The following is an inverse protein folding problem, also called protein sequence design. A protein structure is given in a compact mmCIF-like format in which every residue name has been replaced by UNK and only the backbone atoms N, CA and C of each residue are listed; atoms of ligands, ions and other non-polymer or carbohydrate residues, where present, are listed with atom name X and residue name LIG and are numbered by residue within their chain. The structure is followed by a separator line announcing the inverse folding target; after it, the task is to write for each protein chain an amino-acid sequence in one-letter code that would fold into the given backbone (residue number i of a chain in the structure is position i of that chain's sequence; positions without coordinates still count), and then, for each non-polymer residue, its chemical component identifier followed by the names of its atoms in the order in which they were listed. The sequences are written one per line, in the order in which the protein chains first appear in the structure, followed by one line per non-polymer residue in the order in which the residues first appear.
data_IF_631249700659
#
_entry.id   IF_631249700659
#
_cell.length_a   1.000
_cell.length_b   1.000
_cell.length_c   1.000
_cell.angle_alpha   90.00
_cell.angle_beta   90.00
_cell.angle_gamma   90.00
#
_symmetry.space_group_name_H-M   'P 1'
#
loop_
_entity.id
_entity.type
_entity.pdbx_description
1 polymer ?
#
# COMPACT_ATOMS: atom_id res chain seq x y z
N UNK A 1 10.25 29.32 0.95
CA UNK A 1 11.42 28.16 1.09
C UNK A 1 10.97 27.20 2.07
N UNK A 2 10.14 27.98 3.25
CA UNK A 2 9.29 26.69 4.53
C UNK A 2 8.30 25.78 3.34
N UNK A 3 7.52 26.20 2.80
CA UNK A 3 6.27 25.51 2.19
C UNK A 3 6.82 24.71 1.55
N UNK A 4 7.73 24.95 0.60
CA UNK A 4 8.59 23.86 -0.05
C UNK A 4 8.66 22.76 0.30
N UNK A 5 10.19 22.61 1.39
CA UNK A 5 10.59 21.95 2.67
C UNK A 5 9.21 21.21 3.12
N UNK A 6 8.03 22.07 3.45
CA UNK A 6 6.40 21.46 4.11
C UNK A 6 6.03 20.67 3.23
N UNK A 7 6.26 20.62 1.98
CA UNK A 7 5.22 19.88 1.02
C UNK A 7 6.28 18.66 0.71
N UNK A 8 7.63 18.71 0.81
CA UNK A 8 8.54 17.59 0.60
C UNK A 8 8.06 16.78 1.50
N UNK A 9 8.47 17.33 2.95
CA UNK A 9 7.73 16.18 3.85
C UNK A 9 6.33 15.83 4.24
N UNK A 10 5.33 16.80 3.49
CA UNK A 10 3.96 16.07 3.34
C UNK A 10 4.45 14.73 2.51
N UNK A 11 4.83 14.91 1.27
CA UNK A 11 4.72 14.22 -0.24
C UNK A 11 5.75 12.54 0.39
N UNK A 12 6.57 12.45 1.06
CA UNK A 12 7.19 11.48 1.63
C UNK A 12 6.50 10.79 2.52
N UNK A 13 5.73 11.34 3.45
CA UNK A 13 4.94 11.00 4.62
C UNK A 13 3.84 10.15 3.83
N UNK A 14 3.20 11.22 2.60
CA UNK A 14 1.75 10.18 1.68
C UNK A 14 2.77 9.24 0.69
N UNK A 15 3.62 9.08 0.06
CA UNK A 15 4.68 8.71 -0.73
C UNK A 15 5.25 7.59 0.38
N UNK A 16 5.04 7.24 1.27
CA UNK A 16 5.60 6.37 2.50
C UNK A 16 4.41 5.38 2.27
N UNK A 17 3.31 6.11 2.62
CA UNK A 17 1.85 4.96 2.59
C UNK A 17 1.92 4.33 1.62
N UNK A 18 1.70 5.10 0.26
CA UNK A 18 1.43 4.48 -1.26
C UNK A 18 2.55 3.53 -1.47
N UNK A 19 4.11 3.77 -1.13
CA UNK A 19 5.15 2.84 -1.23
C UNK A 19 4.93 1.65 -0.45
N UNK A 20 4.54 1.32 0.56
CA UNK A 20 4.30 0.23 1.51
C UNK A 20 2.50 -0.52 0.82
N UNK A 21 1.58 0.32 0.12
CA UNK A 21 0.62 -0.71 -0.40
C UNK A 21 0.95 -1.63 -1.78
N UNK A 22 1.93 -0.57 -2.15
CA UNK A 22 2.72 -0.65 -3.80
C UNK A 22 3.68 -1.84 -3.74
N UNK A 23 4.06 -1.99 -2.68
CA UNK A 23 5.04 -3.50 -1.85
C UNK A 23 4.23 -4.21 -2.08
N UNK A 24 3.29 -4.81 -1.44
CA UNK A 24 2.00 -5.75 -1.31
C UNK A 24 1.78 -6.21 -3.07
N UNK A 25 1.21 -4.99 -3.81
CA UNK A 25 0.72 -4.94 -5.32
C UNK A 25 2.38 -6.12 -6.10
N UNK A 26 3.26 -4.77 -5.77
CA UNK A 26 4.47 -5.76 -6.75
C UNK A 26 5.03 -6.81 -6.14
N UNK A 27 4.78 -7.40 -4.83
CA UNK A 27 5.18 -9.16 -4.26
C UNK A 27 4.20 -10.01 -5.21
N UNK A 28 2.62 -9.68 -4.72
CA UNK A 28 1.57 -10.17 -5.56
C UNK A 28 2.06 -9.95 -6.99
N UNK A 29 2.00 -9.55 -7.83
CA UNK A 29 2.23 -9.33 -9.08
C UNK A 29 3.22 -10.31 -9.91
N UNK A 30 4.55 -9.93 -8.90
CA UNK A 30 5.92 -10.51 -9.29
C UNK A 30 6.34 -12.13 -9.73
N UNK A 31 4.66 -12.76 -8.61
CA UNK A 31 4.99 -14.45 -8.73
C UNK A 31 3.88 -14.49 -9.28
N UNK A 32 3.06 -13.74 -9.45
CA UNK A 32 1.44 -14.64 -10.37
C UNK A 32 1.15 -13.78 -11.64
N UNK A 33 1.84 -12.70 -11.63
CA UNK A 33 1.40 -11.71 -12.86
C UNK A 33 -0.17 -11.41 -12.91
N UNK A 34 -0.77 -11.42 -11.78
CA UNK A 34 -2.10 -10.90 -11.51
C UNK A 34 -2.27 -10.07 -10.83
N UNK A 35 -3.07 -8.83 -11.34
CA UNK A 35 -3.18 -7.45 -10.21
C UNK A 35 -4.57 -7.77 -9.26
N UNK A 36 -4.31 -7.77 -7.98
CA UNK A 36 -5.25 -7.73 -6.65
C UNK A 36 -5.93 -6.69 -6.61
N UNK A 37 -6.75 -5.99 -7.39
CA UNK A 37 -7.45 -4.57 -7.24
C UNK A 37 -8.36 -4.69 -5.67
N UNK A 38 -8.41 -5.89 -5.16
CA UNK A 38 -9.01 -5.77 -3.87
C UNK A 38 -7.65 -5.22 -2.74
N UNK A 39 -6.79 -5.49 -3.03
CA UNK A 39 -5.46 -5.37 -2.09
C UNK A 39 -5.52 -3.28 -1.02
N UNK A 40 -6.43 -2.64 -2.16
CA UNK A 40 -6.91 -1.57 -1.23
C UNK A 40 -7.69 -1.68 -0.27
N UNK A 41 -8.62 -2.46 -0.48
CA UNK A 41 -10.09 -2.99 0.73
C UNK A 41 -8.96 -3.42 1.65
N UNK A 42 -8.02 -4.03 1.56
CA UNK A 42 -7.49 -4.79 2.93
C UNK A 42 -6.76 -3.47 3.41
N UNK A 43 -6.40 -2.76 3.14
CA UNK A 43 -5.73 -1.45 3.95
C UNK A 43 -6.95 -0.95 4.91
N UNK A 44 -8.02 -0.51 3.96
CA UNK A 44 -9.01 -0.17 4.75
C UNK A 44 -9.53 -1.21 5.73
N UNK A 45 -9.75 -2.18 5.90
CA UNK A 45 -9.99 -3.46 6.63
C UNK A 45 -9.03 -3.39 8.10
N UNK A 46 -7.80 -3.16 7.55
CA UNK A 46 -6.22 -3.30 8.65
C UNK A 46 -6.50 -1.47 9.55
N UNK A 47 -7.26 -0.64 8.75
CA UNK A 47 -7.43 0.52 9.47
C UNK A 47 -8.47 0.24 10.19
N UNK A 48 -9.57 0.06 9.64
CA UNK A 48 -10.56 0.13 10.60
C UNK A 48 -10.58 -1.10 12.13
N UNK A 49 -10.26 -2.50 11.49
CA UNK A 49 -9.82 -3.17 12.82
C UNK A 49 -8.83 -2.89 13.61
N UNK A 50 -8.12 -1.92 13.49
CA UNK A 50 -7.04 -1.23 14.28
C UNK A 50 -8.01 -0.24 15.16
N UNK A 51 -8.92 0.28 14.20
CA UNK A 51 -9.99 1.74 15.20
C UNK A 51 -10.39 0.86 16.04
N UNK A 52 -11.10 -0.54 15.87
CA UNK A 52 -12.24 -1.49 17.02
C UNK A 52 -10.77 -1.67 17.70
N UNK A 53 -9.97 -2.00 17.67
CA UNK A 53 -9.28 -2.52 18.94
C UNK A 53 -9.01 -1.36 20.00
N UNK A 54 -8.33 -0.30 19.01
CA UNK A 54 -7.91 0.92 19.90
C UNK A 54 -9.16 0.82 20.82
N UNK A 55 -10.24 1.69 20.16
CA UNK A 55 -11.33 2.20 20.50
C UNK A 55 -11.65 1.24 21.59
N UNK A 56 -11.80 -0.04 21.58
CA UNK A 56 -12.02 -1.20 22.52
C UNK A 56 -11.43 -0.97 24.41
N UNK A 57 -9.74 -1.11 23.59
CA UNK A 57 -8.82 -0.83 24.75
C UNK A 57 -8.52 0.45 25.74
N UNK A 58 -9.12 1.49 24.70
CA UNK A 58 -8.95 3.05 25.11
C UNK A 58 -9.12 2.92 26.62
N UNK A 59 -10.44 2.83 27.57
CA UNK A 59 -10.79 2.73 28.57
C UNK A 59 -10.22 2.21 29.74
N UNK A 60 -8.82 1.41 29.04
CA UNK A 60 -7.91 0.35 29.95
C UNK A 60 -7.03 1.67 30.37
N UNK A 61 -6.77 2.79 29.54
CA UNK A 61 -5.91 3.94 30.37
C UNK A 61 -4.15 3.32 29.76
N UNK A 62 -4.33 2.56 28.61
CA UNK A 62 -2.85 2.06 28.14
C UNK A 62 -2.28 2.97 27.28
N UNK A 63 -1.29 2.89 27.45
CA UNK A 63 -0.47 4.32 26.60
C UNK A 63 -0.36 4.21 25.14
N UNK A 64 -0.76 5.19 24.30
CA UNK A 64 -1.18 5.19 22.82
C UNK A 64 -0.37 4.17 21.94
N UNK A 65 1.11 4.58 22.91
CA UNK A 65 1.95 3.27 21.63
C UNK A 65 1.66 1.86 21.72
N UNK A 66 1.23 1.26 22.94
CA UNK A 66 0.79 0.08 23.00
C UNK A 66 -0.57 -0.14 22.11
N UNK A 67 -1.33 0.79 22.29
CA UNK A 67 -2.61 0.59 21.69
C UNK A 67 -2.34 0.49 20.41
N UNK A 68 -1.77 1.68 19.36
CA UNK A 68 -1.19 1.44 18.50
C UNK A 68 -0.54 -0.05 17.95
N UNK A 69 0.40 -0.25 19.27
CA UNK A 69 0.85 -1.55 18.53
C UNK A 69 0.13 -2.91 18.54
N UNK A 70 -1.00 -3.02 19.97
CA UNK A 70 -2.00 -3.90 19.25
C UNK A 70 -3.16 -3.90 18.34
N UNK A 71 -3.53 -2.73 18.26
CA UNK A 71 -4.58 -2.22 17.10
C UNK A 71 -3.77 -2.48 15.57
N UNK A 72 -2.27 -2.64 15.38
CA UNK A 72 -1.49 -3.19 14.38
C UNK A 72 -1.66 -4.20 14.56
N UNK A 73 -0.98 -5.02 15.27
CA UNK A 73 -1.07 -6.66 15.80
C UNK A 73 -2.58 -7.16 14.81
N UNK A 74 -3.74 -6.89 15.50
CA UNK A 74 -4.98 -7.47 15.81
C UNK A 74 -4.87 -6.62 13.70
N UNK A 75 -4.93 -5.69 13.23
CA UNK A 75 -4.93 -5.87 11.29
C UNK A 75 -4.29 -6.43 10.82
N UNK A 76 -2.73 -6.68 11.21
CA UNK A 76 -1.98 -7.89 10.34
C UNK A 76 -2.82 -8.81 10.45
N UNK A 77 -3.45 -9.90 11.63
CA UNK A 77 -3.86 -11.10 12.06
C UNK A 77 -4.78 -11.11 10.96
N UNK A 78 -5.84 -10.16 11.47
CA UNK A 78 -7.21 -9.98 10.65
C UNK A 78 -6.95 -10.04 8.97
N UNK A 79 -6.18 -9.12 8.27
CA UNK A 79 -6.03 -9.02 6.90
C UNK A 79 -5.39 -10.11 6.33
N UNK A 80 -4.20 -10.73 7.25
CA UNK A 80 -3.46 -11.81 7.00
C UNK A 80 -4.30 -12.89 6.40
N UNK A 81 -5.50 -13.28 7.62
CA UNK A 81 -6.41 -14.01 7.60
C UNK A 81 -7.30 -14.01 6.62
N UNK A 82 -8.13 -12.68 6.34
CA UNK A 82 -8.59 -12.20 5.18
C UNK A 82 -8.08 -12.44 3.66
N UNK A 83 -6.69 -11.91 3.56
CA UNK A 83 -6.05 -11.98 2.25
C UNK A 83 -6.08 -13.70 1.90
N UNK A 84 -5.41 -14.28 2.63
CA UNK A 84 -5.41 -15.85 2.95
C UNK A 84 -6.69 -16.17 2.51
N UNK A 85 -7.80 -16.07 2.62
CA UNK A 85 -8.74 -16.21 2.40
C UNK A 85 -9.38 -16.44 1.30
N UNK A 86 -8.93 -14.79 -0.11
CA UNK A 86 -9.41 -14.18 -0.67
C UNK A 86 -8.52 -15.21 -1.86
N UNK A 87 -7.20 -15.46 -1.66
CA UNK A 87 -6.71 -16.15 -2.44
C UNK A 87 -7.21 -17.52 -2.80
N UNK A 88 -7.62 -18.24 -1.61
CA UNK A 88 -7.79 -19.97 -1.59
C UNK A 88 -9.12 -19.51 -2.37
N UNK A 89 -10.33 -18.91 -2.31
CA UNK A 89 -11.45 -19.37 -2.66
C UNK A 89 -11.14 -17.89 -3.53
N UNK A 90 -11.01 -17.16 -3.96
CA UNK A 90 -10.99 -16.29 -5.57
C UNK A 90 -10.26 -16.75 -6.43
N UNK A 91 -9.14 -16.38 -6.02
CA UNK A 91 -7.86 -16.09 -7.19
C UNK A 91 -7.55 -17.74 -7.60
N UNK A 92 -7.39 -18.39 -6.16
CA UNK A 92 -6.46 -19.83 -6.28
C UNK A 92 -7.23 -20.86 -7.51
N UNK A 93 -8.76 -20.68 -7.27
CA UNK A 93 -9.53 -21.80 -8.61
C UNK A 93 -9.16 -20.74 -9.98
N UNK A 94 -8.81 -19.17 -10.51
CA UNK A 94 -8.77 -19.05 -11.99
C UNK A 94 -7.34 -18.32 -11.61
N UNK A 95 -6.61 -19.40 -11.31
CA UNK A 95 -5.16 -19.38 -11.82
C UNK A 95 -5.01 -19.45 -13.53
N UNK A 96 -6.14 -20.50 -13.83
CA UNK A 96 -5.87 -21.02 -15.67
C UNK A 96 -6.57 -20.35 -16.30
N UNK A 97 -8.08 -19.69 -15.86
CA UNK A 97 -8.73 -18.89 -16.65
C UNK A 97 -8.12 -18.19 -17.11
N UNK A 98 -9.07 -17.26 -18.53
CA UNK A 98 -8.69 -16.54 -19.20
C UNK A 98 -8.24 -15.30 -18.33
N UNK A 99 -7.41 -14.33 -18.41
CA UNK A 99 -6.93 -12.89 -17.91
C UNK A 99 -8.03 -11.94 -17.18
N UNK A 100 -8.86 -11.83 -17.76
CA UNK A 100 -10.05 -11.24 -17.90
C UNK A 100 -11.10 -11.65 -15.97
N UNK A 101 -11.16 -13.02 -16.28
CA UNK A 101 -11.68 -13.42 -15.52
C UNK A 101 -11.18 -12.85 -13.68
N UNK A 102 -9.54 -13.15 -13.68
CA UNK A 102 -9.33 -13.02 -12.10
C UNK A 102 -9.21 -11.65 -12.11
N UNK A 103 -9.30 -10.77 -13.16
CA UNK A 103 -9.57 -9.24 -13.52
C UNK A 103 -11.20 -8.44 -12.76
N UNK A 104 -12.05 -9.46 -12.83
CA UNK A 104 -13.65 -8.81 -12.88
C UNK A 104 -13.66 -9.63 -11.63
N UNK A 105 -13.38 -10.27 -10.91
CA UNK A 105 -12.77 -11.17 -9.30
C UNK A 105 -12.41 -10.30 -8.73
N UNK A 106 -11.05 -9.78 -8.87
CA UNK A 106 -10.96 -8.73 -8.08
C UNK A 106 -11.52 -7.68 -7.81
N UNK A 107 -12.24 -6.87 -8.79
CA UNK A 107 -13.36 -5.79 -9.04
C UNK A 107 -14.19 -6.06 -7.87
N UNK A 108 -14.93 -7.25 -7.90
CA UNK A 108 -15.53 -7.63 -7.14
C UNK A 108 -15.66 -8.02 -5.95
N UNK A 109 -13.99 -8.49 -5.37
CA UNK A 109 -13.93 -8.24 -4.03
C UNK A 109 -13.57 -7.53 -3.25
N UNK A 110 -13.32 -6.24 -4.52
CA UNK A 110 -12.85 -4.98 -3.56
C UNK A 110 -14.25 -3.98 -3.40
N UNK A 111 -15.28 -4.41 -4.23
CA UNK A 111 -16.58 -4.07 -3.84
C UNK A 111 -17.82 -4.33 -2.64
N UNK A 112 -17.43 -6.18 -2.90
CA UNK A 112 -17.78 -7.12 -1.56
C UNK A 112 -17.27 -6.50 -0.24
N UNK A 113 -15.72 -6.30 -0.19
CA UNK A 113 -14.94 -5.77 1.00
C UNK A 113 -15.77 -4.57 1.11
N UNK A 114 -15.96 -3.39 0.46
CA UNK A 114 -16.60 -2.17 1.20
C UNK A 114 -18.09 -2.15 1.82
N UNK A 115 -18.58 -3.23 0.69
CA UNK A 115 -20.13 -3.18 1.08
C UNK A 115 -20.11 -3.84 2.70
N UNK A 116 -19.43 -4.81 2.74
CA UNK A 116 -19.06 -5.99 4.37
C UNK A 116 -18.77 -4.97 5.28
N UNK A 117 -17.69 -3.82 5.30
CA UNK A 117 -17.23 -3.07 6.16
C UNK A 117 -17.98 -1.61 6.36
N UNK A 118 -18.96 -1.52 5.25
CA UNK A 118 -20.21 -0.56 5.51
C UNK A 118 -21.42 -1.23 6.31
N UNK A 119 -21.75 -2.42 6.16
CA UNK A 119 -22.72 -3.77 6.93
C UNK A 119 -21.73 -3.29 8.32
N UNK A 120 -20.58 -3.95 9.13
CA UNK A 120 -20.44 -3.89 9.96
C UNK A 120 -20.16 -2.71 10.63
N UNK A 121 -18.83 -1.81 10.15
CA UNK A 121 -18.38 -0.71 10.66
C UNK A 121 -19.87 0.43 10.47
N UNK A 122 -20.69 0.12 9.44
CA UNK A 122 -21.48 1.74 9.24
C UNK A 122 -21.29 2.70 8.30
N UNK A 123 -21.64 3.63 7.66
CA UNK A 123 -21.01 4.55 6.64
C UNK A 123 -20.31 5.51 7.20
N UNK A 124 -20.50 5.77 8.44
CA UNK A 124 -20.20 7.18 9.04
C UNK A 124 -18.68 6.95 9.22
N UNK A 125 -18.20 8.16 9.32
CA UNK A 125 -16.44 8.54 9.50
C UNK A 125 -16.22 8.46 10.92
N UNK A 126 -15.51 7.66 11.39
CA UNK A 126 -14.98 7.14 12.77
C UNK A 126 -13.60 8.12 12.63
N UNK A 127 -13.57 8.96 14.19
CA UNK A 127 -12.79 9.69 14.34
C UNK A 127 -11.22 8.43 14.58
N UNK A 128 -10.12 8.86 14.54
CA UNK A 128 -9.04 7.85 15.00
C UNK A 128 -8.87 8.28 16.18
N UNK A 129 -8.26 7.73 17.27
CA UNK A 129 -7.87 8.80 18.37
C UNK A 129 -6.52 8.76 18.14
N UNK A 130 -5.99 10.00 19.07
CA UNK A 130 -4.30 10.68 18.48
C UNK A 130 -3.82 9.85 19.37
N UNK A 131 -2.67 8.50 19.02
CA UNK A 131 -2.20 8.18 19.91
C UNK A 131 -0.80 8.11 20.24
N UNK A 132 -0.09 8.72 19.68
CA UNK A 132 0.83 9.60 19.82
C UNK A 132 1.09 11.36 19.91
N UNK A 133 0.46 11.77 21.12
CA UNK A 133 0.76 12.95 21.31
C UNK A 133 1.91 13.58 21.44
N UNK A 134 2.36 14.75 21.25
CA UNK A 134 3.41 15.70 21.71
C UNK A 134 3.85 16.68 20.93
N UNK A 135 4.93 17.82 20.67
CA UNK A 135 5.11 18.98 20.14
C UNK A 135 5.92 18.23 18.89
N UNK A 136 5.43 19.11 17.87
CA UNK A 136 5.79 18.94 16.51
C UNK A 136 7.11 19.25 16.29
N UNK A 137 8.17 19.32 16.07
CA UNK A 137 9.03 19.23 15.59
C UNK A 137 9.39 19.74 14.32
N UNK A 138 10.57 21.14 14.51
CA UNK A 138 10.70 21.89 13.48
C UNK A 138 11.85 21.68 12.73
N UNK A 139 12.16 21.11 11.63
CA UNK A 139 12.83 21.20 10.12
C UNK A 139 12.89 21.99 9.59
N UNK A 140 13.42 23.17 9.50
CA UNK A 140 13.58 23.94 8.79
C UNK A 140 12.94 25.29 8.35
N UNK A 141 12.04 25.39 9.07
CA UNK A 141 10.91 26.04 9.04
C UNK A 141 9.52 25.33 8.86
N UNK A 142 9.44 24.14 8.17
CA UNK A 142 8.58 22.86 8.14
C UNK A 142 7.97 22.12 9.31
N UNK A 143 7.08 21.82 9.61
CA UNK A 143 6.77 21.10 10.99
C UNK A 143 6.18 19.54 10.38
N UNK A 144 7.04 18.66 11.50
CA UNK A 144 6.78 16.67 11.35
C UNK A 144 6.63 16.63 12.67
N UNK A 145 5.35 15.97 12.49
CA UNK A 145 4.99 15.35 13.66
C UNK A 145 5.88 13.85 14.19
N UNK A 146 5.08 13.01 14.99
CA UNK A 146 5.60 12.43 15.85
C UNK A 146 5.14 11.35 14.77
N UNK A 147 3.59 10.88 14.27
CA UNK A 147 3.35 10.10 13.61
C UNK A 147 3.54 9.94 12.05
N UNK A 148 4.18 11.04 11.35
CA UNK A 148 4.63 10.98 10.04
C UNK A 148 6.31 10.43 10.83
N UNK A 149 6.92 10.97 11.78
CA UNK A 149 8.25 10.56 11.51
C UNK A 149 7.78 9.05 11.79
N UNK A 150 7.40 8.29 12.36
CA UNK A 150 6.96 6.81 12.87
C UNK A 150 6.63 6.53 10.94
N UNK A 151 5.73 6.70 10.26
CA UNK A 151 5.79 6.28 9.06
C UNK A 151 6.98 6.25 8.23
N UNK A 152 7.44 7.70 8.63
CA UNK A 152 9.31 6.99 7.49
C UNK A 152 9.94 6.25 8.00
N UNK A 153 10.28 5.73 9.20
CA UNK A 153 11.40 4.73 9.60
C UNK A 153 10.37 3.49 9.69
N UNK A 154 8.97 3.10 9.91
CA UNK A 154 8.62 1.88 9.65
C UNK A 154 8.83 1.52 8.20
N UNK A 155 8.70 2.51 7.14
CA UNK A 155 8.40 2.38 5.45
C UNK A 155 10.17 1.87 5.19
N UNK A 156 11.02 2.67 5.76
CA UNK A 156 12.61 2.30 5.56
C UNK A 156 12.56 0.57 6.26
N UNK A 157 12.29 0.57 7.63
CA UNK A 157 12.42 -0.56 8.41
C UNK A 157 11.84 -2.17 7.31
N UNK A 158 10.42 -1.84 7.25
CA UNK A 158 9.26 -2.87 6.21
C UNK A 158 10.14 -2.71 4.81
N UNK A 159 10.75 -1.91 4.38
CA UNK A 159 11.36 -2.23 3.01
C UNK A 159 12.60 -2.78 3.04
N UNK A 160 13.52 -2.85 4.17
CA UNK A 160 14.76 -3.67 4.48
C UNK A 160 14.41 -4.80 4.47
N UNK A 161 13.83 -5.15 5.59
CA UNK A 161 13.03 -6.01 6.24
C UNK A 161 12.44 -7.02 4.60
N UNK A 162 11.77 -6.39 4.01
CA UNK A 162 11.47 -7.18 3.04
C UNK A 162 12.47 -7.41 1.67
N UNK A 163 13.17 -6.76 1.64
CA UNK A 163 14.45 -7.25 0.36
C UNK A 163 14.95 -7.94 1.38
N UNK A 164 15.42 -7.98 2.43
CA UNK A 164 16.14 -9.23 3.09
C UNK A 164 15.05 -10.53 3.44
N UNK A 165 14.35 -10.47 2.93
CA UNK A 165 13.16 -11.25 3.01
C UNK A 165 13.64 -12.31 1.68
N UNK A 166 12.79 -11.50 0.49
CA UNK A 166 13.32 -11.77 -0.70
C UNK A 166 14.57 -12.31 -1.00
N UNK A 167 15.43 -11.42 -0.47
CA UNK A 167 17.13 -11.61 -1.53
C UNK A 167 17.67 -12.81 -0.62
N UNK A 168 17.50 -13.09 0.57
CA UNK A 168 18.53 -13.97 1.66
C UNK A 168 17.83 -14.83 2.32
N UNK A 169 16.18 -15.11 2.26
CA UNK A 169 15.74 -16.27 2.96
C UNK A 169 15.40 -17.22 1.75
N UNK A 170 15.16 -18.46 2.36
CA UNK A 170 14.52 -19.73 1.54
C UNK A 170 13.37 -19.85 1.06
N UNK A 171 12.36 -18.58 1.57
CA UNK A 171 11.01 -18.10 1.11
C UNK A 171 11.09 -17.32 -0.03
N UNK A 172 11.93 -16.39 -0.01
CA UNK A 172 12.59 -15.60 -1.10
C UNK A 172 12.73 -16.34 -2.43
N UNK A 173 13.57 -17.28 -1.99
CA UNK A 173 14.12 -18.32 -3.04
C UNK A 173 13.19 -18.93 -3.48
N UNK A 174 12.19 -19.55 -3.05
CA UNK A 174 11.04 -20.46 -3.34
C UNK A 174 10.25 -19.43 -4.02
N UNK A 175 10.02 -17.83 -3.73
CA UNK A 175 8.94 -17.17 -4.57
C UNK A 175 9.95 -16.57 -5.81
N UNK A 176 11.21 -16.46 -5.85
CA UNK A 176 11.61 -15.82 -6.60
C UNK A 176 11.54 -17.29 -7.86
N UNK A 177 11.86 -18.70 -7.32
CA UNK A 177 11.72 -19.77 -8.35
C UNK A 177 10.35 -20.12 -9.04
N UNK A 178 9.05 -19.54 -8.39
CA UNK A 178 7.87 -19.56 -8.32
C UNK A 178 7.64 -18.41 -9.54
N UNK A 179 8.18 -17.20 -9.30
CA UNK A 179 7.97 -16.31 -10.63
C UNK A 179 8.52 -16.92 -12.00
N UNK A 180 9.55 -17.32 -11.84
CA UNK A 180 9.93 -17.52 -12.78
C UNK A 180 9.39 -18.98 -13.71
N UNK A 181 8.90 -19.65 -13.23
CA UNK A 181 8.28 -21.24 -13.70
C UNK A 181 8.01 -22.27 -12.62
N UNK A 182 6.73 -21.87 -12.14
CA UNK A 182 5.88 -22.71 -10.98
C UNK A 182 6.34 -23.92 -11.13
N UNK A 183 6.02 -25.03 -12.68
CA UNK A 183 5.88 -26.43 -13.11
C UNK A 183 7.57 -26.35 -12.72
N UNK A 184 8.54 -25.98 -13.15
CA UNK A 184 9.88 -26.71 -12.71
C UNK A 184 9.79 -26.18 -11.39
N UNK A 185 9.36 -24.86 -10.61
CA UNK A 185 9.87 -25.25 -9.07
C UNK A 185 9.41 -25.92 -8.33
N UNK A 186 7.94 -26.79 -8.95
CA UNK A 186 7.39 -28.00 -8.16
C UNK A 186 8.29 -29.04 -8.60
N UNK A 187 8.94 -29.32 -9.58
CA UNK A 187 10.05 -30.42 -9.72
C UNK A 187 10.89 -30.75 -9.36
N UNK A 188 11.65 -29.66 -8.81
CA UNK A 188 12.84 -29.07 -7.13
C UNK A 188 11.96 -28.84 -6.24
N UNK A 189 10.79 -29.58 -5.92
CA UNK A 189 10.24 -29.74 -4.34
C UNK A 189 9.74 -28.40 -3.93
N UNK A 190 9.54 -27.48 -5.12
CA UNK A 190 9.01 -26.02 -4.20
C UNK A 190 7.64 -26.17 -4.03
N UNK A 191 6.57 -25.41 -3.37
CA UNK A 191 5.12 -25.89 -3.50
C UNK A 191 4.81 -24.54 -3.95
N UNK A 192 4.51 -24.31 -5.35
CA UNK A 192 3.97 -23.14 -5.91
C UNK A 192 2.74 -22.50 -4.84
N UNK A 193 1.76 -23.59 -4.55
CA UNK A 193 0.16 -23.13 -3.70
C UNK A 193 0.51 -22.14 -2.71
N UNK A 194 1.79 -23.15 -1.96
CA UNK A 194 2.44 -22.27 -0.57
C UNK A 194 2.79 -21.12 -0.66
N UNK A 195 3.82 -20.74 -1.40
CA UNK A 195 4.45 -19.63 -1.80
C UNK A 195 3.58 -18.77 -2.38
N UNK A 196 2.91 -18.70 -2.55
CA UNK A 196 2.05 -17.85 -3.44
C UNK A 196 0.97 -17.41 -2.18
N UNK A 197 0.13 -18.27 -1.47
CA UNK A 197 -0.35 -17.79 -0.35
C UNK A 197 0.48 -16.97 0.93
N UNK A 198 1.61 -17.87 1.46
CA UNK A 198 2.18 -16.89 1.51
C UNK A 198 2.79 -15.51 1.28
N UNK A 199 3.16 -15.03 -0.09
CA UNK A 199 2.71 -13.94 -0.78
C UNK A 199 1.67 -12.73 -0.50
N UNK A 200 0.30 -13.52 -0.28
CA UNK A 200 -0.34 -12.72 -0.58
C UNK A 200 -0.96 -12.03 1.48
N UNK A 201 -0.29 -13.34 2.05
CA UNK A 201 -0.15 -13.33 3.45
C UNK A 201 0.58 -11.81 4.21
N UNK A 202 2.28 -12.23 3.29
CA UNK A 202 2.92 -10.55 3.77
C UNK A 202 2.56 -9.27 3.15
N UNK A 203 1.95 -9.83 1.66
CA UNK A 203 0.95 -8.14 1.13
C UNK A 203 -0.12 -7.78 1.56
N UNK A 204 -0.60 -8.81 2.21
CA UNK A 204 -1.87 -8.63 3.72
C UNK A 204 -1.58 -7.53 4.73
N UNK A 205 -0.33 -8.31 5.34
CA UNK A 205 0.60 -7.16 6.99
C UNK A 205 0.81 -6.57 5.79
N UNK A 206 1.89 -5.92 5.01
CA UNK A 206 1.84 -4.60 4.44
C UNK A 206 1.24 -3.67 4.36
N UNK A 207 -0.32 -4.04 3.85
CA UNK A 207 -1.48 -3.20 3.55
C UNK A 207 -2.10 -2.89 4.38
N UNK A 208 -2.30 -3.90 5.85
CA UNK A 208 -2.30 -3.69 7.24
C UNK A 208 -1.59 -2.11 8.16
N UNK A 209 -0.23 -2.34 7.71
CA UNK A 209 0.65 -1.45 8.41
C UNK A 209 0.24 -0.11 7.75
N UNK A 210 0.32 0.00 6.02
CA UNK A 210 -0.24 1.01 5.67
C UNK A 210 -1.25 1.65 6.20
N UNK A 211 -2.23 1.09 6.20
CA UNK A 211 -4.09 1.70 6.64
C UNK A 211 -3.85 1.86 8.15
N UNK A 212 -3.18 1.03 8.78
CA UNK A 212 -3.01 1.75 10.65
C UNK A 212 -2.45 3.21 10.22
N UNK A 213 -1.21 3.58 10.06
CA UNK A 213 -0.49 4.56 9.29
C UNK A 213 -1.21 5.33 8.24
N UNK A 214 -1.93 5.08 7.77
CA UNK A 214 -2.98 6.44 6.97
C UNK A 214 -3.96 6.97 8.06
N UNK A 215 -4.63 6.19 9.02
CA UNK A 215 -5.76 6.31 10.20
C UNK A 215 -4.67 7.15 11.04
N UNK A 216 -4.13 6.88 11.62
CA UNK A 216 -3.05 7.31 12.60
C UNK A 216 -2.97 8.89 11.84
N UNK A 217 -2.54 8.99 10.55
CA UNK A 217 -1.94 10.53 10.09
C UNK A 217 -3.39 11.34 9.77
N UNK A 218 -4.39 10.66 8.82
CA UNK A 218 -5.72 11.57 8.67
C UNK A 218 -6.36 11.67 10.39
N UNK A 219 -6.19 10.65 10.74
CA UNK A 219 -7.17 11.21 11.85
C UNK A 219 -9.23 10.54 11.79
N UNK A 220 -8.94 9.69 10.76
CA UNK A 220 -9.98 9.22 10.47
C UNK A 220 -10.15 7.87 9.85
N UNK A 221 -11.10 7.09 10.25
CA UNK A 221 -11.40 5.77 8.99
C UNK A 221 -12.96 5.95 8.47
N UNK A 222 -12.91 5.52 7.35
CA UNK A 222 -14.43 4.66 6.87
C UNK A 222 -14.30 3.60 5.84
N UNK A 223 -15.58 2.89 5.60
CA UNK A 223 -15.75 1.35 4.70
C UNK A 223 -14.99 1.93 3.44
N UNK A 224 -14.83 2.89 2.90
CA UNK A 224 -14.25 3.43 1.06
C UNK A 224 -12.75 4.24 1.26
N UNK A 225 -12.21 4.06 2.21
CA UNK A 225 -10.72 4.70 2.17
C UNK A 225 -9.97 4.13 1.58
N UNK A 226 -10.17 2.89 1.37
CA UNK A 226 -8.84 1.94 0.88
C UNK A 226 -9.21 2.24 -0.96
N UNK A 227 -9.70 2.42 -1.66
CA UNK A 227 -10.06 2.64 -2.90
C UNK A 227 -8.94 3.67 -3.59
N UNK A 228 -9.26 4.88 -3.35
CA UNK A 228 -7.96 5.74 -3.85
C UNK A 228 -6.64 5.81 -3.46
N UNK A 229 -6.40 5.46 -2.40
CA UNK A 229 -4.95 5.23 -2.06
C UNK A 229 -4.43 3.57 -2.80
N UNK A 230 -5.37 2.85 -3.14
CA UNK A 230 -5.09 1.42 -3.35
C UNK A 230 -5.14 1.73 -4.34
N UNK A 231 -5.91 2.29 -5.22
CA UNK A 231 -5.46 2.51 -6.72
C UNK A 231 -4.29 3.85 -7.25
N UNK A 232 -4.20 4.55 -6.71
CA UNK A 232 -2.89 5.57 -6.53
C UNK A 232 -1.60 4.29 -6.14
N UNK A 233 -1.52 3.64 -5.07
CA UNK A 233 -0.37 2.70 -4.41
C UNK A 233 -0.15 1.74 -6.06
N UNK A 234 -1.29 1.24 -6.73
CA UNK A 234 -0.52 0.33 -8.01
C UNK A 234 -0.36 1.38 -9.09
N UNK A 235 -1.25 2.70 -9.23
CA UNK A 235 -0.32 3.57 -10.36
C UNK A 235 1.48 3.71 -9.86
N UNK A 236 1.76 3.67 -8.79
CA UNK A 236 2.78 4.12 -8.21
C UNK A 236 3.71 2.73 -8.61
N UNK A 237 3.03 1.40 -8.13
CA UNK A 237 3.54 0.25 -8.22
C UNK A 237 4.11 0.44 -9.74
N UNK A 238 3.03 0.50 -10.63
CA UNK A 238 3.62 0.76 -11.98
C UNK A 238 4.59 1.18 -12.62
N UNK A 239 4.67 2.39 -12.28
CA UNK A 239 5.50 3.86 -12.58
C UNK A 239 7.15 3.60 -11.79
N UNK A 240 6.91 3.14 -10.88
CA UNK A 240 7.86 2.51 -10.61
C UNK A 240 8.86 0.99 -11.23
N UNK A 241 7.73 0.56 -11.70
CA UNK A 241 8.51 -0.69 -12.39
C UNK A 241 8.02 -2.23 -11.51
N UNK A 242 6.71 -2.30 -12.02
CA UNK A 242 5.66 -3.64 -11.27
C UNK A 242 6.83 -5.09 -11.50
N UNK A 243 6.88 -5.65 -10.61
CA UNK A 243 7.92 -6.79 -10.12
C UNK A 243 8.96 -6.52 -9.55
N UNK A 244 9.40 -5.39 -9.31
CA UNK A 244 10.56 -5.11 -8.88
C UNK A 244 10.35 -4.01 -7.47
N UNK A 245 10.63 -4.43 -6.09
CA UNK A 245 10.45 -3.86 -4.86
C UNK A 245 10.87 -2.37 -4.68
N UNK A 246 11.96 -2.62 -5.29
CA UNK A 246 13.01 -1.16 -4.72
C UNK A 246 12.33 -0.32 -6.00
N UNK A 247 12.07 -0.24 -7.34
CA UNK A 247 10.92 0.46 -8.01
C UNK A 247 9.69 0.80 -7.53
N UNK A 248 9.36 -0.28 -7.11
CA UNK A 248 7.75 0.04 -6.21
C UNK A 248 7.54 1.11 -4.93
N UNK A 249 8.79 0.92 -4.21
CA UNK A 249 8.84 1.97 -3.07
C UNK A 249 9.26 2.79 -4.03
N UNK A 250 10.40 3.96 -4.73
CA UNK A 250 10.54 4.37 -5.58
C UNK A 250 9.15 5.32 -6.12
N UNK A 251 8.97 4.76 -6.70
CA UNK A 251 7.62 4.90 -7.56
C UNK A 251 6.43 5.34 -6.30
N UNK A 252 6.41 4.80 -5.37
CA UNK A 252 5.08 5.33 -4.00
C UNK A 252 5.59 6.68 -3.26
N UNK A 253 7.45 6.72 -3.08
CA UNK A 253 7.29 7.99 -2.69
C UNK A 253 7.71 9.23 -3.46
N UNK A 254 7.75 8.71 -4.77
CA UNK A 254 8.13 9.81 -6.18
C UNK A 254 6.48 10.81 -6.18
N UNK A 255 5.42 9.38 -6.32
CA UNK A 255 4.03 9.82 -6.43
C UNK A 255 3.57 10.36 -5.57
N UNK A 256 4.00 9.99 -4.23
CA UNK A 256 3.17 11.27 -3.15
C UNK A 256 3.74 12.82 -3.20
N UNK A 257 5.67 12.57 -3.19
CA UNK A 257 5.92 13.83 -3.85
C UNK A 257 5.29 14.63 -4.61
N UNK A 258 5.09 14.48 -5.99
CA UNK A 258 4.10 14.76 -6.57
C UNK A 258 3.09 15.46 -6.73
N UNK A 259 2.02 14.78 -6.07
CA UNK A 259 1.44 14.89 -5.31
C UNK A 259 0.91 15.85 -4.72
N UNK A 260 1.78 15.61 -3.36
CA UNK A 260 2.10 17.07 -2.61
C UNK A 260 2.66 18.24 -3.26
N UNK A 261 3.15 18.72 -3.94
CA UNK A 261 4.26 19.67 -4.63
C UNK A 261 2.66 19.91 -5.85
N UNK A 262 1.85 18.94 -6.10
CA UNK A 262 0.72 19.63 -7.09
C UNK A 262 -0.26 20.44 -5.98
N UNK A 263 -0.95 19.39 -4.69
CA UNK A 263 -1.39 20.55 -4.05
C UNK A 263 -1.09 21.49 -3.25
N UNK A 264 0.40 22.09 -3.25
CA UNK A 264 0.76 22.96 -2.72
C UNK A 264 0.69 24.09 -3.52
N UNK A 265 1.30 24.11 -4.92
CA UNK A 265 1.72 24.66 -6.03
C UNK A 265 0.28 25.11 -6.92
N UNK A 266 -0.43 24.16 -7.51
CA UNK A 266 -1.40 24.61 -8.72
C UNK A 266 -2.35 25.03 -8.80
N UNK A 267 -2.19 25.67 -7.23
CA UNK A 267 -3.27 27.07 -7.12
C UNK A 267 -2.59 28.54 -7.50
N UNK A 268 -1.08 28.30 -7.05
CA UNK A 268 -0.63 29.70 -7.59
C UNK A 268 -0.12 29.41 -9.18
N UNK A 269 -0.05 28.26 -9.57
CA UNK A 269 0.51 28.35 -11.23
C UNK A 269 -0.36 29.01 -11.88
N UNK A 270 -1.80 28.45 -11.36
CA UNK A 270 -3.15 28.44 -12.12
C UNK A 270 -3.86 29.82 -12.00
N UNK A 271 -3.33 31.10 -10.93
CA UNK A 271 -3.97 31.92 -11.13
C UNK A 271 -5.13 31.58 -9.40
N UNK A 272 -5.37 30.70 -9.19
CA UNK A 272 -6.62 30.10 -8.40
C UNK A 272 -7.81 29.55 -9.01
N UNK A 273 -7.34 28.72 -10.83
CA UNK A 273 -8.36 28.54 -11.56
C UNK A 273 -8.52 27.23 -11.00
N UNK A 274 -7.16 26.51 -10.71
CA UNK A 274 -7.50 24.94 -10.21
C UNK A 274 -6.82 25.16 -8.78
N UNK A 275 -7.66 24.21 -7.66
CA UNK A 275 -7.31 24.52 -6.01
C UNK A 275 -6.88 23.21 -5.95
N UNK A 276 -6.25 22.53 -5.00
CA UNK A 276 -5.74 21.51 -3.95
C UNK A 276 -6.79 20.21 -4.90
N UNK A 277 -7.59 20.06 -4.53
CA UNK A 277 -8.71 19.03 -5.39
C UNK A 277 -7.97 18.64 -6.64
N UNK A 278 -7.40 19.56 -7.45
CA UNK A 278 -6.36 18.87 -8.74
C UNK A 278 -5.05 17.95 -8.38
N UNK A 279 -4.70 17.63 -7.38
CA UNK A 279 -3.98 17.26 -7.00
C UNK A 279 -3.48 15.90 -7.63
N UNK A 280 -4.76 15.37 -7.79
CA UNK A 280 -4.91 14.04 -8.51
C UNK A 280 -4.54 14.15 -9.93
N UNK A 281 -5.29 14.63 -10.55
CA UNK A 281 -5.25 15.18 -12.03
C UNK A 281 -3.33 15.38 -12.25
N UNK A 282 -3.01 16.30 -11.49
CA UNK A 282 -1.32 16.54 -11.54
C UNK A 282 -0.63 15.27 -11.49
N UNK A 283 -0.88 14.54 -10.33
CA UNK A 283 0.13 13.64 -10.30
C UNK A 283 -0.18 12.10 -11.42
N UNK A 284 -1.55 12.39 -11.55
CA UNK A 284 -1.62 11.22 -13.15
C UNK A 284 -1.49 11.69 -14.34
N UNK A 285 -1.15 12.95 -14.64
CA UNK A 285 -0.46 13.88 -16.13
C UNK A 285 0.82 13.48 -15.71
N UNK A 286 1.35 13.19 -14.76
CA UNK A 286 2.69 13.39 -14.74
C UNK A 286 2.98 12.21 -14.93
N UNK A 287 2.48 11.00 -14.61
CA UNK A 287 2.59 9.83 -14.22
C UNK A 287 2.19 8.94 -16.00
N UNK A 288 1.37 9.86 -16.70
CA UNK A 288 1.12 9.43 -18.18
C UNK A 288 2.24 9.70 -19.24
N UNK A 289 2.71 10.90 -18.52
CA UNK A 289 4.20 11.99 -18.75
C UNK A 289 5.12 10.87 -19.32
N UNK A 290 5.56 10.34 -18.02
CA UNK A 290 6.66 9.58 -17.54
C UNK A 290 6.61 7.70 -18.00
N UNK A 291 5.22 7.41 -18.20
CA UNK A 291 4.68 6.07 -18.73
C UNK A 291 5.03 5.65 -20.51
N UNK A 292 4.96 6.96 -21.09
CA UNK A 292 4.88 7.21 -22.42
C UNK A 292 6.20 7.16 -22.78
N UNK A 293 7.23 8.04 -21.98
CA UNK A 293 8.48 8.21 -22.56
C UNK A 293 9.04 6.68 -21.83
N UNK A 294 8.89 6.67 -20.71
CA UNK A 294 9.41 5.00 -19.93
C UNK A 294 8.45 3.57 -20.02
N UNK A 295 7.94 3.26 -20.91
CA UNK A 295 6.52 2.42 -20.93
C UNK A 295 7.05 1.14 -19.60
N UNK A 296 7.83 0.42 -19.59
CA UNK A 296 8.73 -0.25 -18.50
C UNK A 296 8.64 0.42 -16.84
N UNK A 297 9.16 1.35 -16.53
CA UNK A 297 8.64 2.43 -14.95
C UNK A 297 10.03 2.97 -15.15
N UNK A 298 10.41 3.61 -13.80
CA UNK A 298 11.10 4.12 -13.39
C UNK A 298 12.63 2.80 -13.48
N UNK A 299 12.31 2.03 -12.61
CA UNK A 299 13.29 1.24 -12.51
C UNK A 299 12.96 -0.67 -13.09
N UNK A 300 12.15 -0.81 -14.07
CA UNK A 300 11.58 -2.25 -14.80
C UNK A 300 12.72 -2.28 -15.30
N UNK A 301 12.53 -3.63 -15.11
CA UNK A 301 13.50 -4.46 -16.06
C UNK A 301 12.88 -4.61 -17.54
N UNK A 302 13.88 -4.51 -18.35
CA UNK A 302 14.04 -4.60 -19.94
C UNK A 302 13.68 -6.06 -20.43
N UNK A 303 12.77 -6.68 -20.31
CA UNK A 303 11.97 -8.30 -20.79
C UNK A 303 12.75 -8.20 -22.48
N UNK A 304 13.55 -8.57 -22.05
CA UNK A 304 14.51 -8.86 -23.69
C UNK A 304 13.24 -9.72 -24.45
N UNK A 305 13.14 -9.27 -25.68
CA UNK A 305 12.45 -9.87 -26.33
C UNK A 305 12.99 -10.98 -26.98
N UNK A 306 12.63 -12.69 -25.76
CA UNK A 306 12.88 -13.43 -26.44
C UNK A 306 12.17 -14.00 -27.78
N UNK A 307 12.68 -13.60 -28.98
CA UNK A 307 12.14 -14.12 -30.36
C UNK A 307 12.24 -15.58 -30.38
#
# INVERSE_FOLDING_TARGET
MDTFIQQIINGLVLGSVYALVALGYTMVYGIINLINFAHGEVLMVGALTSWTVVTALAPFGLPGWALLLLGLIAAVIVCSALNFAIEKIAYRPLRNAPRLAPLITAMGMSLLLQTLAMIIWKPNYKSFPILLPGEPHMIGGAVINNVQILILVMTVVTLSSLMYLVNRTKLGRAMRATAENPRVAALMGVRPDTVISATFVIGAALAALAGVMYAANYGSVQHTMGFLPGLKAFTAAVFGGIGNLAGAMVGGVLLGVIESLGAGYIGDLTGGVLGSHYQDVFAFVVLILVLTLRPQGLLGERVADRA
#
